data_IF_269348148068
#
_entry.id   IF_269348148068
#
_cell.length_a   1.000
_cell.length_b   1.000
_cell.length_c   1.000
_cell.angle_alpha   90.00
_cell.angle_beta   90.00
_cell.angle_gamma   90.00
#
_symmetry.space_group_name_H-M   'P 1'
#
loop_
_entity.id
_entity.type
_entity.pdbx_description
1 polymer ?
#
# COMPACT_ATOMS: atom_id res chain seq x y z
N UNK A 1 -59.78 -13.22 20.05
CA UNK A 1 -59.37 -12.67 18.73
C UNK A 1 -58.14 -12.89 18.58
N UNK A 2 -57.43 -12.93 17.42
CA UNK A 2 -55.85 -13.26 17.56
C UNK A 2 -55.20 -11.76 17.49
N UNK A 3 -54.15 -11.79 18.63
CA UNK A 3 -53.42 -12.32 18.13
C UNK A 3 -51.97 -11.86 17.09
N UNK A 4 -51.71 -10.67 17.53
CA UNK A 4 -50.42 -10.19 16.26
C UNK A 4 -49.28 -10.78 16.95
N UNK A 5 -48.55 -11.34 15.97
CA UNK A 5 -47.34 -11.77 16.21
C UNK A 5 -46.22 -10.77 15.89
N UNK A 6 -45.36 -10.95 16.61
CA UNK A 6 -44.02 -10.03 16.11
C UNK A 6 -43.22 -9.89 14.88
N UNK A 7 -42.74 -8.68 14.75
CA UNK A 7 -41.47 -8.78 14.00
C UNK A 7 -40.57 -7.36 14.94
N UNK A 8 -40.01 -7.59 15.59
CA UNK A 8 -38.96 -6.34 16.14
C UNK A 8 -38.01 -6.46 15.29
N UNK A 9 -37.61 -5.55 14.76
CA UNK A 9 -36.06 -5.07 13.51
C UNK A 9 -35.27 -5.69 14.71
N UNK A 10 -34.49 -6.52 13.89
CA UNK A 10 -33.45 -7.53 14.48
C UNK A 10 -32.12 -6.04 14.29
N UNK A 11 -31.86 -5.98 16.04
CA UNK A 11 -30.76 -5.17 16.16
C UNK A 11 -29.41 -5.52 15.78
N UNK A 12 -29.18 -4.92 14.08
CA UNK A 12 -27.85 -5.11 13.61
C UNK A 12 -27.42 -3.40 13.84
N UNK A 13 -26.36 -3.00 14.05
CA UNK A 13 -25.46 -2.36 14.59
C UNK A 13 -25.11 -1.45 13.28
N UNK A 14 -25.36 -2.01 12.29
CA UNK A 14 -25.21 -1.68 10.88
C UNK A 14 -26.28 -0.83 10.25
N UNK A 15 -26.45 0.40 9.94
CA UNK A 15 -28.07 0.85 9.55
C UNK A 15 -27.47 0.78 7.96
N UNK A 16 -28.21 1.56 7.17
CA UNK A 16 -28.45 0.93 5.81
C UNK A 16 -27.08 1.78 4.99
N UNK A 17 -26.36 1.06 4.85
CA UNK A 17 -25.13 0.99 4.45
C UNK A 17 -25.27 1.16 2.65
N UNK A 18 -25.41 1.88 2.11
CA UNK A 18 -25.45 2.35 0.81
C UNK A 18 -24.03 1.80 -0.39
N UNK A 19 -24.00 1.15 -0.47
CA UNK A 19 -22.94 -0.01 -1.21
C UNK A 19 -22.29 0.87 -1.83
N UNK A 20 -21.28 1.27 -2.08
CA UNK A 20 -20.47 2.28 -2.99
C UNK A 20 -19.70 1.10 -3.46
N UNK A 21 -19.31 0.81 -5.01
CA UNK A 21 -18.62 0.02 -5.54
C UNK A 21 -17.55 0.08 -5.13
N UNK A 22 -16.28 0.62 -4.32
CA UNK A 22 -15.34 1.04 -4.17
C UNK A 22 -15.68 0.35 -2.33
N UNK A 23 -16.44 -0.74 -2.14
CA UNK A 23 -15.98 -1.80 -0.66
C UNK A 23 -14.65 -1.74 -0.82
N UNK A 24 -13.87 -1.05 0.28
CA UNK A 24 -12.83 -1.28 0.30
C UNK A 24 -12.53 -2.86 0.62
N UNK A 25 -12.07 -3.29 -0.71
CA UNK A 25 -11.37 -4.83 -0.35
C UNK A 25 -10.40 -4.17 1.19
N UNK A 26 -10.37 -4.58 2.15
CA UNK A 26 -9.62 -4.30 2.96
C UNK A 26 -8.26 -5.70 2.62
N UNK A 27 -7.68 -4.61 1.88
CA UNK A 27 -6.19 -5.35 1.58
C UNK A 27 -6.11 -5.52 2.65
N UNK A 28 -5.54 -7.35 2.87
CA UNK A 28 -4.91 -7.63 4.00
C UNK A 28 -3.64 -6.93 4.37
N UNK A 29 -3.69 -6.68 5.41
CA UNK A 29 -2.92 -4.83 5.93
C UNK A 29 -1.18 -5.91 5.43
N UNK A 30 -0.93 -7.19 6.08
CA UNK A 30 0.22 -7.95 5.87
C UNK A 30 0.67 -8.01 4.48
N UNK A 31 -0.07 -7.83 3.32
CA UNK A 31 0.76 -7.79 2.08
C UNK A 31 1.51 -7.09 1.94
N UNK A 32 1.64 -5.99 2.12
CA UNK A 32 1.99 -5.01 2.11
C UNK A 32 2.89 -3.82 2.99
N UNK A 33 3.35 -4.97 4.40
CA UNK A 33 4.22 -4.77 5.49
C UNK A 33 5.60 -5.11 5.15
N UNK A 34 6.57 -4.26 5.02
CA UNK A 34 7.68 -4.84 4.85
C UNK A 34 8.47 -5.77 5.92
N UNK A 35 9.01 -6.68 5.09
CA UNK A 35 10.02 -7.76 6.56
C UNK A 35 11.13 -6.45 6.51
N UNK A 36 11.25 -7.08 8.21
CA UNK A 36 12.68 -6.22 8.61
C UNK A 36 14.00 -6.06 7.68
N UNK A 37 14.54 -7.18 7.19
CA UNK A 37 15.41 -7.13 6.72
C UNK A 37 15.38 -6.08 5.23
N UNK A 38 14.16 -5.91 4.32
CA UNK A 38 13.70 -5.13 3.15
C UNK A 38 13.19 -3.21 3.92
N UNK A 39 13.32 -3.16 5.14
CA UNK A 39 13.43 -1.95 5.72
C UNK A 39 15.04 -1.52 5.93
N UNK A 40 15.74 -2.11 6.42
CA UNK A 40 17.00 -2.11 7.03
C UNK A 40 18.01 -1.56 5.24
N UNK A 41 17.62 -2.65 4.43
CA UNK A 41 17.86 -2.15 2.91
C UNK A 41 17.35 -1.04 2.31
N UNK A 42 16.39 -0.50 2.70
CA UNK A 42 15.59 0.75 2.61
C UNK A 42 16.27 1.39 3.02
N UNK A 43 16.65 1.72 4.05
CA UNK A 43 17.43 2.86 5.07
C UNK A 43 18.64 3.55 4.48
N UNK A 44 19.38 2.13 4.09
CA UNK A 44 21.05 2.25 3.54
C UNK A 44 20.83 2.81 1.93
N UNK A 45 19.60 2.23 1.67
CA UNK A 45 19.50 2.67 0.47
C UNK A 45 19.07 4.45 -0.10
N UNK A 46 18.26 5.06 1.08
CA UNK A 46 18.09 6.14 1.36
C UNK A 46 19.46 7.13 1.88
N UNK A 47 20.46 6.79 2.63
CA UNK A 47 21.78 7.20 2.77
C UNK A 47 22.38 7.45 1.85
N UNK A 48 23.07 6.19 1.44
CA UNK A 48 24.24 6.38 0.32
C UNK A 48 23.34 5.53 -1.00
N UNK A 49 24.18 5.54 -1.61
CA UNK A 49 24.05 4.14 -2.88
C UNK A 49 24.52 3.20 -2.67
N UNK A 50 23.35 2.12 -2.76
CA UNK A 50 23.36 0.78 -2.30
C UNK A 50 23.35 -0.43 -3.18
N UNK A 51 24.60 -1.20 -3.43
CA UNK A 51 23.49 -2.24 -4.33
C UNK A 51 23.35 -3.96 -3.25
N UNK A 52 22.05 -3.80 -3.73
CA UNK A 52 21.26 -4.80 -2.79
C UNK A 52 21.14 -6.19 -3.60
N UNK A 53 22.41 -7.03 -2.71
CA UNK A 53 22.83 -8.57 -3.41
C UNK A 53 21.49 -9.59 -2.29
N UNK A 54 20.45 -9.70 -3.20
CA UNK A 54 19.19 -10.91 -2.91
C UNK A 54 18.89 -12.04 -3.51
N UNK A 55 18.56 -13.39 -3.63
CA UNK A 55 18.26 -14.12 -4.21
C UNK A 55 16.79 -14.23 -4.99
N UNK A 56 16.34 -14.51 -5.75
CA UNK A 56 15.08 -14.78 -6.32
C UNK A 56 13.66 -14.89 -5.53
N UNK A 57 12.67 -14.40 -5.55
CA UNK A 57 11.63 -14.23 -4.72
C UNK A 57 11.29 -13.59 -3.06
N UNK A 58 12.68 -13.04 -3.30
CA UNK A 58 12.86 -12.09 -1.79
C UNK A 58 12.01 -10.79 -1.65
N UNK A 59 11.62 -10.24 -2.67
CA UNK A 59 11.19 -9.04 -2.95
C UNK A 59 11.76 -7.90 -3.41
N UNK A 60 13.37 -7.99 -4.26
CA UNK A 60 14.12 -7.22 -4.73
C UNK A 60 13.20 -5.77 -5.53
N UNK A 61 11.51 -6.13 -5.72
CA UNK A 61 11.23 -5.22 -6.77
C UNK A 61 10.40 -4.30 -5.80
N UNK A 62 10.17 -4.87 -4.05
CA UNK A 62 9.26 -4.34 -3.85
C UNK A 62 9.88 -3.21 -2.78
N UNK A 63 11.62 -3.62 -2.50
CA UNK A 63 12.43 -2.57 -1.90
C UNK A 63 12.33 -1.84 -2.82
N UNK A 64 12.53 -1.65 -4.10
CA UNK A 64 12.73 -0.55 -4.84
C UNK A 64 11.22 0.40 -5.45
N UNK A 65 10.06 -0.11 -4.89
CA UNK A 65 9.01 0.67 -4.94
C UNK A 65 8.69 1.14 -3.54
N UNK A 66 9.03 0.88 -2.37
CA UNK A 66 9.14 1.52 -1.28
C UNK A 66 10.43 2.65 -1.36
N UNK A 67 11.78 2.60 -2.02
CA UNK A 67 12.70 3.71 -2.19
C UNK A 67 12.28 4.52 -2.69
N UNK A 68 11.12 4.45 -3.84
CA UNK A 68 10.52 5.10 -4.89
C UNK A 68 9.33 5.99 -4.01
N UNK A 69 8.56 5.37 -3.18
CA UNK A 69 7.74 5.82 -2.34
C UNK A 69 8.27 7.42 -1.44
N UNK A 70 9.27 6.45 -0.55
CA UNK A 70 9.81 7.44 -0.13
C UNK A 70 10.86 8.58 -0.70
N UNK A 71 11.19 8.78 -1.80
CA UNK A 71 11.68 9.82 -2.78
C UNK A 71 10.69 10.27 -3.31
N UNK A 72 9.53 10.03 -3.14
CA UNK A 72 8.59 10.54 -4.18
C UNK A 72 7.92 12.10 -4.24
N UNK A 73 8.46 12.62 -2.82
CA UNK A 73 8.39 13.95 -2.86
C UNK A 73 9.16 15.01 -3.32
N UNK A 74 10.43 14.20 -4.01
CA UNK A 74 11.65 15.07 -4.92
C UNK A 74 11.11 14.88 -6.42
N UNK A 75 9.98 14.07 -6.51
CA UNK A 75 9.80 13.62 -8.18
C UNK A 75 8.92 14.49 -8.93
N UNK A 76 8.16 14.56 -7.87
CA UNK A 76 6.75 15.16 -7.96
C UNK A 76 6.80 16.59 -8.91
N UNK A 77 8.13 17.16 -8.71
CA UNK A 77 8.03 18.53 -9.15
C UNK A 77 7.92 18.87 -10.93
N UNK A 78 7.97 19.67 -11.68
CA UNK A 78 7.58 19.52 -13.22
C UNK A 78 8.46 19.42 -14.48
N UNK A 79 8.38 18.45 -15.40
CA UNK A 79 9.36 17.85 -15.74
C UNK A 79 10.70 18.82 -16.70
N UNK A 80 9.41 20.13 -17.50
CA UNK A 80 10.58 21.38 -17.81
C UNK A 80 11.64 22.22 -16.63
N UNK A 81 11.22 21.82 -15.47
CA UNK A 81 11.83 23.05 -14.49
C UNK A 81 13.02 22.47 -13.37
N UNK A 82 13.70 21.11 -14.27
CA UNK A 82 14.75 20.52 -13.61
C UNK A 82 14.50 19.44 -11.83
N UNK A 83 12.64 18.59 -12.38
CA UNK A 83 12.61 17.97 -11.60
C UNK A 83 13.64 16.87 -11.45
N UNK A 84 13.58 16.46 -9.90
CA UNK A 84 14.23 14.74 -10.40
C UNK A 84 13.29 13.85 -10.63
N UNK A 85 14.24 12.76 -11.35
CA UNK A 85 13.36 11.71 -11.79
C UNK A 85 13.90 10.32 -11.54
N UNK A 86 13.14 9.34 -11.58
CA UNK A 86 13.16 8.25 -10.84
C UNK A 86 13.17 6.97 -11.99
N UNK A 87 14.05 6.21 -12.74
CA UNK A 87 13.13 5.50 -13.86
C UNK A 87 14.18 4.06 -13.13
N UNK A 88 13.04 3.05 -13.24
CA UNK A 88 13.00 1.79 -13.14
C UNK A 88 13.30 0.78 -14.39
N UNK A 89 14.54 0.33 -14.62
CA UNK A 89 14.95 -0.39 -15.06
C UNK A 89 14.77 -2.12 -15.56
N UNK A 90 14.45 -2.77 -16.47
CA UNK A 90 14.31 -4.42 -16.46
C UNK A 90 14.85 -4.37 -17.93
N UNK A 91 15.66 -5.77 -17.78
CA UNK A 91 16.11 -6.07 -18.95
C UNK A 91 15.51 -7.17 -19.61
#
# INVERSE_FOLDING_TARGET
MAGLQLMTPASSPMGPFFGLPWQQEAIHDNIYTPRKYQVELLEAALDHNTIVCLNTGSGKTFIAVLLTKELSYQIRGDFNRNGKRTVFLVN
#
